data_IF_139216084083
#
_entry.id   IF_139216084083
#
_cell.length_a   1.000
_cell.length_b   1.000
_cell.length_c   1.000
_cell.angle_alpha   90.00
_cell.angle_beta   90.00
_cell.angle_gamma   90.00
#
_symmetry.space_group_name_H-M   'P 1'
#
loop_
_entity.id
_entity.type
_entity.pdbx_description
1 polymer ?
#
# COMPACT_ATOMS: atom_id res chain seq x y z
N UNK A 1 -6.32 10.64 -3.50
CA UNK A 1 -5.33 11.14 -2.98
C UNK A 1 -5.37 9.96 -1.36
N UNK A 2 -3.91 8.84 -1.51
CA UNK A 2 -4.12 7.87 -0.57
C UNK A 2 -2.90 8.83 0.58
N UNK A 3 -3.34 8.19 2.10
CA UNK A 3 -3.25 9.18 3.06
C UNK A 3 -2.28 7.82 3.97
N UNK A 4 -1.51 8.10 4.94
CA UNK A 4 -0.60 7.02 6.13
C UNK A 4 -1.73 6.23 7.03
N UNK A 5 -2.56 7.06 7.44
CA UNK A 5 -3.63 6.36 8.04
C UNK A 5 -4.61 5.75 7.35
N UNK A 6 -4.96 5.43 6.10
CA UNK A 6 -6.15 4.74 5.35
C UNK A 6 -4.80 3.05 5.81
N UNK A 7 -5.94 2.38 5.47
CA UNK A 7 -5.70 1.15 5.39
C UNK A 7 -5.47 0.02 3.45
N UNK A 8 -4.80 -1.09 3.64
CA UNK A 8 -4.60 -1.32 2.25
C UNK A 8 -6.17 -1.50 1.38
N UNK A 9 -7.22 -2.40 3.03
CA UNK A 9 -8.28 -2.46 2.41
C UNK A 9 -9.16 -1.07 1.76
N UNK A 10 -8.97 -0.21 2.79
CA UNK A 10 -9.66 1.33 2.06
C UNK A 10 -9.21 1.74 0.98
N UNK A 11 -7.81 1.76 0.32
CA UNK A 11 -6.92 1.94 -0.74
C UNK A 11 -7.45 0.75 -1.94
N UNK A 12 -7.41 -0.02 -1.78
CA UNK A 12 -8.27 -1.58 -3.10
C UNK A 12 -9.20 -1.53 -3.03
N UNK A 13 -10.14 -0.79 -2.23
CA UNK A 13 -12.36 -0.71 -2.34
C UNK A 13 -12.11 0.87 -3.14
N UNK A 14 -10.99 1.56 -2.95
CA UNK A 14 -11.46 2.97 -3.28
C UNK A 14 -10.71 2.93 -4.78
N UNK A 15 -9.48 2.48 -4.57
CA UNK A 15 -8.50 2.36 -6.06
C UNK A 15 -8.16 1.15 -6.25
N UNK A 16 -8.90 0.15 -6.84
CA UNK A 16 -9.04 -1.02 -6.91
C UNK A 16 -6.96 -1.45 -8.42
N UNK A 17 -6.57 -0.03 -8.70
CA UNK A 17 -5.80 -0.10 -9.62
C UNK A 17 -4.43 -0.16 -9.21
N UNK A 18 -4.19 -0.02 -7.77
CA UNK A 18 -3.20 0.36 -7.00
C UNK A 18 -2.93 -1.29 -6.10
N UNK A 19 -3.81 -2.04 -6.82
CA UNK A 19 -3.58 -3.58 -6.31
C UNK A 19 -1.90 -4.01 -6.78
N UNK A 20 -1.63 -3.63 -7.58
CA UNK A 20 -0.30 -4.02 -7.97
C UNK A 20 0.84 -3.53 -7.51
N UNK A 21 0.95 -2.38 -6.60
CA UNK A 21 2.10 -1.80 -5.62
C UNK A 21 1.93 -2.68 -4.82
N UNK A 22 0.73 -3.08 -3.80
CA UNK A 22 0.80 -3.80 -2.91
C UNK A 22 1.71 -5.38 -3.13
N UNK A 23 1.23 -5.78 -4.66
CA UNK A 23 2.15 -7.32 -4.92
C UNK A 23 3.35 -6.64 -5.31
N UNK A 24 3.83 -5.84 -5.29
CA UNK A 24 5.72 -5.18 -5.30
C UNK A 24 6.36 -5.27 -4.19
N UNK A 25 5.63 -4.91 -3.04
CA UNK A 25 5.61 -5.35 -1.73
C UNK A 25 5.67 -6.24 -1.04
N UNK A 26 4.90 -7.02 -1.61
CA UNK A 26 5.31 -8.40 -1.53
C UNK A 26 6.32 -8.98 -1.18
N UNK A 27 7.05 -8.83 -2.30
CA UNK A 27 8.69 -9.47 -2.64
C UNK A 27 9.56 -8.55 -1.52
N UNK A 28 9.09 -7.71 -1.23
CA UNK A 28 10.05 -6.93 -0.06
C UNK A 28 9.65 -7.47 1.08
N UNK A 29 8.54 -7.77 1.36
CA UNK A 29 8.20 -8.05 3.07
C UNK A 29 8.65 -9.70 3.05
N UNK A 30 8.72 -10.09 1.65
CA UNK A 30 9.25 -12.02 1.84
C UNK A 30 7.17 -12.52 2.35
N UNK A 31 6.24 -11.72 2.40
CA UNK A 31 4.91 -11.71 2.66
C UNK A 31 4.11 -11.26 2.11
N UNK A 32 2.82 -11.86 1.83
CA UNK A 32 1.47 -11.23 1.55
C UNK A 32 0.99 -9.92 2.07
N UNK A 33 1.46 -8.96 1.96
CA UNK A 33 0.90 -7.54 2.53
C UNK A 33 -0.21 -8.00 2.52
N UNK A 34 -1.28 -8.10 1.23
CA UNK A 34 -3.04 -7.89 1.51
C UNK A 34 -3.41 -9.07 2.29
N UNK A 35 -2.67 -9.94 2.52
CA UNK A 35 -2.87 -10.84 3.91
C UNK A 35 -2.73 -11.18 5.51
N UNK A 36 -1.44 -10.18 5.73
CA UNK A 36 -1.03 -9.99 7.00
C UNK A 36 -1.25 -8.74 7.33
N UNK A 37 -1.32 -7.51 6.53
CA UNK A 37 -1.57 -6.09 7.21
C UNK A 37 -2.71 -5.65 6.17
N UNK A 38 -3.75 -6.39 5.94
CA UNK A 38 -4.88 -5.78 5.26
C UNK A 38 -5.58 -4.53 5.53
N UNK A 39 -5.73 -4.72 7.33
CA UNK A 39 -6.21 -3.86 8.24
C UNK A 39 -5.61 -3.44 8.93
N UNK A 40 -4.45 -3.20 8.81
CA UNK A 40 -3.43 -2.10 9.69
C UNK A 40 -3.52 -0.85 8.27
N UNK A 41 -3.09 0.54 9.27
CA UNK A 41 -2.50 1.47 8.60
C UNK A 41 -1.39 1.40 7.84
N UNK A 42 -1.30 1.73 6.65
CA UNK A 42 0.13 2.27 5.99
C UNK A 42 1.06 2.29 7.04
N UNK A 43 1.13 3.37 8.17
CA UNK A 43 1.98 3.87 8.85
C UNK A 43 2.63 2.65 10.38
N UNK A 44 1.27 1.90 10.28
CA UNK A 44 1.44 0.68 10.99
C UNK A 44 2.81 -0.18 10.23
N UNK A 45 1.98 -0.18 9.08
CA UNK A 45 2.97 -1.82 8.19
C UNK A 45 4.30 -1.00 8.46
N UNK A 46 4.55 0.03 7.98
CA UNK A 46 5.95 0.99 8.16
C UNK A 46 6.39 0.95 9.35
N UNK A 47 5.80 1.11 10.08
CA UNK A 47 6.65 0.81 11.84
C UNK A 47 7.18 -0.21 11.78
N UNK A 48 6.44 -1.48 11.42
CA UNK A 48 6.47 -2.72 11.70
C UNK A 48 7.51 -3.47 10.73
N UNK A 49 7.92 -2.51 9.52
CA UNK A 49 9.31 -3.31 8.32
C UNK A 49 9.63 -1.88 7.74
N UNK A 50 11.02 -2.73 7.17
CA UNK A 50 12.02 -1.87 7.08
C UNK A 50 11.76 -0.63 5.20
N UNK A 51 9.76 -0.62 5.60
CA UNK A 51 9.85 0.02 4.29
C UNK A 51 9.68 1.41 4.93
N UNK A 52 10.31 2.30 3.83
CA UNK A 52 9.92 3.87 3.03
C UNK A 52 8.16 3.83 2.93
N UNK A 53 7.66 4.63 4.12
CA UNK A 53 6.54 5.12 4.09
C UNK A 53 6.42 5.97 2.71
N UNK A 54 7.26 7.15 2.68
CA UNK A 54 6.83 8.33 1.66
C UNK A 54 7.10 7.69 0.16
N UNK A 55 7.74 6.81 0.34
CA UNK A 55 7.93 5.97 -1.29
C UNK A 55 7.01 5.18 -1.64
N UNK A 56 6.01 4.53 -0.32
CA UNK A 56 4.87 3.50 -0.56
C UNK A 56 3.50 4.53 -1.05
N UNK A 57 3.49 5.92 -0.23
CA UNK A 57 2.33 6.74 -0.39
C UNK A 57 2.49 7.52 -1.89
N UNK A 58 3.58 7.58 -2.31
CA UNK A 58 3.42 8.13 -3.53
C UNK A 58 3.58 7.14 -5.08
N UNK A 59 4.09 5.97 -4.72
CA UNK A 59 3.69 5.48 -5.81
C UNK A 59 2.18 4.78 -5.74
N UNK A 60 2.08 4.47 -5.01
CA UNK A 60 0.04 4.10 -4.93
C UNK A 60 -0.84 5.42 -5.33
N UNK A 61 -0.17 6.68 -5.29
CA UNK A 61 -0.72 7.99 -5.56
C UNK A 61 -0.26 8.05 -7.62
N UNK A 62 0.53 7.78 -7.93
CA UNK A 62 1.26 7.60 -9.25
C UNK A 62 0.11 6.32 -9.89
N UNK A 63 -0.09 5.15 -9.17
CA UNK A 63 -0.90 4.16 -9.68
C UNK A 63 -2.49 4.95 -9.53
N UNK A 64 -2.91 5.72 -8.89
CA UNK A 64 -4.25 6.04 -9.11
C UNK A 64 -4.25 7.20 -10.57
N UNK A 65 -3.17 8.36 -10.98
CA UNK A 65 -2.74 8.62 -11.65
C UNK A 65 -2.71 8.59 -13.13
N UNK A 66 -2.40 7.18 -13.01
CA UNK A 66 -2.00 6.39 -14.45
C UNK A 66 -2.83 5.41 -15.39
N UNK A 67 -4.60 5.52 -14.41
CA UNK A 67 -5.66 4.89 -14.75
C UNK A 67 -6.48 5.96 -14.70
N UNK A 68 -6.70 7.46 -14.75
CA UNK A 68 -7.48 8.58 -14.85
C UNK A 68 -7.12 9.26 -15.93
#
# INVERSE_FOLDING_TARGET
>A
MIRKHMTPLDIVEKYPETEYVFREYDAILGECMLCNYLFDSIEGIAAKSEINIEEMIERLNKGIALHH
#
